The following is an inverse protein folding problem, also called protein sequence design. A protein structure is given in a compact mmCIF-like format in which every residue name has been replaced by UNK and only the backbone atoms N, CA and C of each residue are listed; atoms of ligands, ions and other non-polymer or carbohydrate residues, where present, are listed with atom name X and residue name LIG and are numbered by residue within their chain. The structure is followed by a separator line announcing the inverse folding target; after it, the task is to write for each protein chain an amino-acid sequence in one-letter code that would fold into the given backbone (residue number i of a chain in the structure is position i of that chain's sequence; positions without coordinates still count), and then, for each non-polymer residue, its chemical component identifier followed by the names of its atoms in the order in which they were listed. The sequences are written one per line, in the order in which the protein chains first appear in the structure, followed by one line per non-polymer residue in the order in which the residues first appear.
data_IF_164829076732
#
_entry.id   IF_164829076732
#
_cell.length_a   1.000
_cell.length_b   1.000
_cell.length_c   1.000
_cell.angle_alpha   90.00
_cell.angle_beta   90.00
_cell.angle_gamma   90.00
#
_symmetry.space_group_name_H-M   'P 1'
#
loop_
_entity.id
_entity.type
_entity.pdbx_description
1 polymer ?
#
# COMPACT_ATOMS: atom_id res chain seq x y z
N UNK A 1 -35.67 2.98 4.86
CA UNK A 1 -35.74 4.29 3.43
C UNK A 1 -34.46 3.35 2.76
N UNK A 2 -32.92 3.54 3.54
CA UNK A 2 -32.02 2.68 3.19
C UNK A 2 -31.92 1.25 2.35
N UNK A 3 -32.85 0.40 3.05
CA UNK A 3 -33.44 -0.81 2.52
C UNK A 3 -33.86 -0.68 1.34
N UNK A 4 -34.70 0.21 0.94
CA UNK A 4 -35.28 0.21 -0.43
C UNK A 4 -34.82 1.00 -1.55
N UNK A 5 -33.64 1.58 -1.03
CA UNK A 5 -32.75 2.24 -2.31
C UNK A 5 -31.74 1.54 -2.58
N UNK A 6 -31.24 0.43 -1.70
CA UNK A 6 -30.52 -0.48 -1.25
C UNK A 6 -30.86 -1.50 -2.94
N UNK A 7 -31.87 -2.06 -2.59
CA UNK A 7 -33.01 -3.05 -3.51
C UNK A 7 -32.85 -2.16 -4.59
N UNK A 8 -33.81 -1.35 -4.70
CA UNK A 8 -33.65 -0.27 -6.23
C UNK A 8 -32.45 -0.13 -7.12
N UNK A 9 -31.18 -0.35 -6.15
CA UNK A 9 -29.87 0.05 -6.74
C UNK A 9 -29.41 -1.37 -7.44
N UNK A 10 -29.59 -2.36 -6.72
CA UNK A 10 -29.37 -4.11 -7.05
C UNK A 10 -30.36 -4.27 -8.54
N UNK A 11 -31.66 -3.99 -8.28
CA UNK A 11 -32.75 -4.11 -9.64
C UNK A 11 -32.05 -3.37 -10.42
N UNK A 12 -31.57 -2.13 -10.46
CA UNK A 12 -30.94 -1.31 -11.65
C UNK A 12 -29.87 -2.19 -12.10
N UNK A 13 -28.69 -2.86 -11.27
CA UNK A 13 -27.48 -3.16 -12.18
C UNK A 13 -27.50 -4.71 -12.96
N UNK A 14 -28.81 -5.16 -12.71
CA UNK A 14 -29.26 -6.29 -13.41
C UNK A 14 -29.98 -5.99 -14.61
N UNK A 15 -30.15 -4.75 -15.25
CA UNK A 15 -30.87 -4.32 -16.12
C UNK A 15 -29.44 -4.13 -17.40
N UNK A 16 -28.27 -4.31 -17.24
CA UNK A 16 -27.59 -4.07 -18.23
C UNK A 16 -27.27 -5.31 -19.30
N UNK A 17 -27.35 -4.77 -20.47
CA UNK A 17 -27.81 -5.91 -21.77
C UNK A 17 -26.00 -6.55 -21.69
N UNK A 18 -26.19 -7.89 -21.48
CA UNK A 18 -24.57 -8.67 -21.28
C UNK A 18 -24.90 -8.24 -23.03
N UNK A 19 -23.59 -8.03 -23.58
CA UNK A 19 -23.48 -7.95 -24.81
C UNK A 19 -23.65 -9.46 -25.15
N UNK A 20 -24.13 -9.73 -26.32
CA UNK A 20 -24.56 -11.48 -26.99
C UNK A 20 -23.11 -11.68 -27.54
N UNK A 21 -22.08 -12.06 -26.73
CA UNK A 21 -21.16 -12.73 -27.48
C UNK A 21 -20.76 -13.60 -28.64
N UNK A 22 -21.90 -14.00 -28.31
CA UNK A 22 -22.16 -15.45 -29.81
C UNK A 22 -22.51 -14.51 -31.00
N UNK A 23 -23.20 -13.25 -31.18
CA UNK A 23 -22.98 -12.48 -32.21
C UNK A 23 -21.58 -12.04 -32.68
N UNK A 24 -20.93 -11.63 -31.65
CA UNK A 24 -19.29 -11.06 -32.09
C UNK A 24 -18.79 -12.24 -32.56
N UNK A 25 -18.38 -13.35 -32.40
CA UNK A 25 -17.69 -14.49 -32.74
C UNK A 25 -18.93 -14.51 -34.33
N UNK A 26 -17.54 -14.04 -35.05
CA UNK A 26 -18.06 -13.89 -36.33
C UNK A 26 -17.83 -15.76 -37.13
N UNK A 27 -18.74 -16.37 -38.39
CA UNK A 27 -18.58 -17.51 -38.73
C UNK A 27 -16.88 -18.40 -38.86
N UNK A 28 -16.38 -17.09 -39.23
CA UNK A 28 -14.92 -17.72 -39.62
C UNK A 28 -13.55 -17.69 -37.98
N UNK A 29 -14.13 -17.68 -37.11
CA UNK A 29 -14.20 -17.83 -35.92
C UNK A 29 -14.38 -18.85 -35.16
N UNK A 30 -15.50 -19.10 -35.73
CA UNK A 30 -15.99 -20.32 -34.91
C UNK A 30 -15.60 -21.81 -35.94
N UNK A 31 -15.29 -21.58 -36.95
CA UNK A 31 -14.65 -22.68 -38.27
C UNK A 31 -13.05 -22.42 -37.77
N UNK A 32 -12.51 -21.44 -37.35
CA UNK A 32 -11.10 -21.35 -37.43
C UNK A 32 -10.30 -22.54 -36.77
N UNK A 33 -9.02 -22.99 -37.24
CA UNK A 33 -8.04 -24.58 -36.49
C UNK A 33 -8.05 -23.74 -35.42
N UNK A 34 -8.02 -24.75 -34.01
CA UNK A 34 -7.77 -24.85 -32.72
C UNK A 34 -6.03 -23.88 -32.89
N UNK A 35 -5.77 -22.62 -32.40
CA UNK A 35 -4.72 -22.30 -32.06
C UNK A 35 -3.44 -23.47 -31.48
N UNK A 36 -1.96 -23.22 -31.93
CA UNK A 36 -1.13 -24.05 -31.91
C UNK A 36 -0.22 -24.06 -30.48
N UNK A 37 -0.55 -24.73 -29.60
CA UNK A 37 0.15 -24.37 -28.20
C UNK A 37 1.19 -24.05 -28.37
N UNK A 38 2.18 -23.38 -27.62
CA UNK A 38 3.58 -23.13 -28.00
C UNK A 38 4.24 -23.54 -26.50
N UNK A 39 5.01 -23.79 -26.45
CA UNK A 39 6.05 -23.91 -25.38
C UNK A 39 6.21 -22.66 -24.48
N UNK A 40 6.37 -22.89 -23.07
CA UNK A 40 6.25 -22.06 -22.22
C UNK A 40 7.92 -21.43 -21.96
N UNK A 41 8.75 -22.33 -22.43
CA UNK A 41 10.14 -22.31 -21.59
C UNK A 41 10.87 -20.98 -22.38
N UNK A 42 10.30 -20.46 -23.19
CA UNK A 42 10.98 -19.43 -23.77
C UNK A 42 10.59 -17.79 -22.83
N UNK A 43 9.09 -18.04 -22.61
CA UNK A 43 8.62 -17.26 -21.75
C UNK A 43 9.75 -16.89 -20.19
N UNK A 44 9.93 -18.42 -20.09
CA UNK A 44 10.52 -18.78 -18.43
C UNK A 44 12.16 -18.10 -18.66
N UNK A 45 12.77 -18.74 -19.86
CA UNK A 45 14.13 -18.20 -19.49
C UNK A 45 14.26 -16.57 -19.77
N UNK A 46 13.20 -16.05 -20.76
CA UNK A 46 13.25 -14.72 -19.88
C UNK A 46 12.87 -13.78 -18.74
N UNK A 47 12.09 -14.67 -17.92
CA UNK A 47 11.26 -14.37 -16.66
C UNK A 47 13.23 -14.07 -15.58
N UNK A 48 13.79 -14.95 -16.15
CA UNK A 48 15.04 -15.47 -15.46
C UNK A 48 15.97 -14.24 -15.35
N UNK A 49 15.88 -13.28 -16.69
CA UNK A 49 16.41 -12.25 -17.24
C UNK A 49 16.01 -10.90 -16.21
N UNK A 50 14.60 -10.72 -15.75
CA UNK A 50 13.98 -9.53 -15.39
C UNK A 50 13.60 -9.33 -13.66
N UNK A 51 14.44 -10.61 -13.04
CA UNK A 51 14.20 -10.39 -11.56
C UNK A 51 15.10 -9.20 -11.36
N UNK A 52 14.89 -8.74 -10.01
CA UNK A 52 15.70 -7.63 -9.31
C UNK A 52 16.93 -8.55 -8.89
N UNK A 53 18.49 -7.88 -9.07
CA UNK A 53 19.18 -8.45 -8.45
C UNK A 53 19.35 -8.35 -6.71
N UNK A 54 19.05 -9.94 -6.33
CA UNK A 54 19.06 -9.86 -4.81
C UNK A 54 19.69 -9.47 -4.08
N UNK A 55 21.14 -9.40 -4.54
CA UNK A 55 22.62 -8.39 -4.14
C UNK A 55 22.16 -6.98 -4.00
N UNK A 56 21.72 -6.01 -4.99
CA UNK A 56 21.85 -4.94 -5.51
C UNK A 56 20.21 -4.25 -4.28
N UNK A 57 19.42 -5.25 -4.19
CA UNK A 57 18.34 -5.38 -3.56
C UNK A 57 18.56 -5.26 -2.04
N UNK A 58 19.40 -6.49 -1.45
CA UNK A 58 19.71 -6.50 -0.47
C UNK A 58 20.26 -5.14 0.08
N UNK A 59 21.45 -4.42 -0.69
CA UNK A 59 22.48 -3.33 -0.36
C UNK A 59 21.43 -1.80 0.12
N UNK A 60 20.67 -2.14 -1.03
CA UNK A 60 19.86 -0.98 -0.98
C UNK A 60 18.48 -0.67 0.29
N UNK A 61 18.28 -2.03 0.74
CA UNK A 61 17.40 -1.95 2.03
C UNK A 61 18.06 -1.69 3.21
N UNK A 62 19.56 -2.46 3.29
CA UNK A 62 20.53 -2.16 4.37
C UNK A 62 21.05 -0.46 4.32
N UNK A 63 21.24 0.14 3.58
CA UNK A 63 21.39 1.58 3.40
C UNK A 63 20.47 2.06 3.97
N UNK A 64 18.72 1.77 3.50
CA UNK A 64 17.43 2.51 3.61
C UNK A 64 17.23 2.15 5.51
N UNK A 65 17.93 1.19 5.97
CA UNK A 65 17.32 0.83 7.13
C UNK A 65 18.65 1.96 8.08
N UNK A 66 19.46 1.81 7.95
CA UNK A 66 20.67 2.64 8.37
C UNK A 66 20.74 4.75 8.11
N UNK A 67 19.47 4.96 6.88
CA UNK A 67 19.59 6.29 6.95
C UNK A 67 18.11 6.40 7.89
N UNK A 68 17.20 5.76 8.69
CA UNK A 68 16.11 5.55 9.11
C UNK A 68 16.34 5.31 10.63
N UNK A 69 17.64 4.20 10.92
CA UNK A 69 18.03 4.79 12.25
C UNK A 69 18.32 5.99 12.91
N UNK A 70 19.37 6.23 11.76
CA UNK A 70 20.13 7.76 11.43
C UNK A 70 19.17 8.98 12.43
N UNK A 71 18.03 8.62 11.35
CA UNK A 71 16.95 9.85 11.62
C UNK A 71 16.17 9.57 12.52
N UNK A 72 15.84 8.67 13.26
CA UNK A 72 15.60 8.12 14.63
C UNK A 72 15.59 8.47 15.58
N UNK A 73 17.12 8.29 15.68
CA UNK A 73 18.06 8.92 16.51
C UNK A 73 18.04 10.37 16.80
N UNK A 74 18.18 11.42 16.01
CA UNK A 74 17.91 12.49 15.83
C UNK A 74 16.86 13.22 16.57
N UNK A 75 15.35 12.80 15.99
CA UNK A 75 14.41 12.50 16.41
C UNK A 75 13.35 12.31 17.98
N UNK A 76 14.85 11.80 18.20
CA UNK A 76 14.51 11.43 19.77
C UNK A 76 15.24 11.84 20.82
N UNK A 77 15.98 13.24 20.38
CA UNK A 77 16.29 13.97 21.24
C UNK A 77 15.35 14.63 22.29
N UNK A 78 15.66 15.58 23.63
CA UNK A 78 14.75 16.11 24.11
C UNK A 78 14.34 17.40 23.56
N UNK A 79 13.18 17.41 23.37
CA UNK A 79 12.18 18.73 22.14
C UNK A 79 12.56 20.14 23.29
N UNK A 80 12.64 19.75 24.95
CA UNK A 80 12.51 20.99 25.73
C UNK A 80 13.93 20.77 25.90
N UNK A 81 15.23 21.81 26.26
CA UNK A 81 16.47 21.95 27.03
C UNK A 81 16.36 21.43 28.08
N UNK A 82 17.38 21.00 28.59
CA UNK A 82 17.91 20.59 29.98
C UNK A 82 17.04 21.82 31.23
N UNK A 83 17.80 22.98 30.42
CA UNK A 83 17.83 24.44 32.08
C UNK A 83 16.22 24.64 31.74
N UNK A 84 15.50 24.67 30.18
CA UNK A 84 14.13 25.56 30.28
C UNK A 84 13.37 24.18 30.99
N UNK A 85 13.46 22.58 31.17
CA UNK A 85 12.66 21.67 31.69
C UNK A 85 12.78 21.94 33.27
N UNK A 86 13.94 21.99 33.51
CA UNK A 86 14.36 22.57 35.39
C UNK A 86 13.47 23.72 35.64
N UNK A 87 13.30 24.65 34.90
CA UNK A 87 12.89 25.90 35.06
C UNK A 87 10.99 25.74 34.99
N UNK A 88 10.87 25.04 33.92
CA UNK A 88 9.06 24.21 34.38
C UNK A 88 8.69 23.67 34.98
N UNK A 89 9.29 22.82 35.57
CA UNK A 89 9.31 21.60 37.06
C UNK A 89 9.12 22.41 38.20
N UNK A 90 10.55 23.52 38.35
CA UNK A 90 10.51 23.98 39.45
C UNK A 90 9.01 25.50 39.72
N UNK A 91 8.80 25.78 39.02
CA UNK A 91 7.65 26.88 38.99
C UNK A 91 6.29 25.54 39.00
N UNK A 92 5.91 24.60 38.98
CA UNK A 92 5.09 23.74 38.87
C UNK A 92 4.85 23.29 40.26
N UNK A 93 6.52 23.47 40.82
CA UNK A 93 6.56 23.21 42.56
C UNK A 93 6.03 24.05 43.38
N UNK A 94 6.81 25.48 42.96
CA UNK A 94 5.89 26.79 43.57
C UNK A 94 4.87 27.23 43.42
N UNK A 95 3.98 26.41 42.31
CA UNK A 95 2.30 26.60 42.09
C UNK A 95 1.78 26.02 43.09
N UNK A 96 2.47 23.93 43.00
CA UNK A 96 1.72 23.34 44.36
C UNK A 96 2.01 23.88 45.90
N UNK A 97 2.99 24.13 45.86
CA UNK A 97 2.98 24.75 47.69
C UNK A 97 2.07 25.66 47.91
N UNK A 98 1.32 26.60 46.93
CA UNK A 98 0.47 27.96 47.39
C UNK A 98 -0.87 27.18 47.16
N UNK A 99 -0.88 26.18 46.73
CA UNK A 99 -2.60 25.44 46.71
C UNK A 99 -2.60 24.49 48.05
N UNK A 100 -1.62 24.04 48.69
CA UNK A 100 -1.61 22.87 49.79
C UNK A 100 -1.48 23.49 51.04
N UNK A 101 -1.83 24.79 51.13
CA UNK A 101 -2.08 25.49 52.44
C UNK A 101 -3.24 26.13 52.47
#
# INVERSE_FOLDING_TARGET
MTRAALLLCLALAGCTQFPELDAVTSASAKSAAYPRLVPIDGILARAGSSGTDPVALRSSLEARVAGLRTRAARMRGPIIEPPVRARMNDALRRHAALHSG
#
